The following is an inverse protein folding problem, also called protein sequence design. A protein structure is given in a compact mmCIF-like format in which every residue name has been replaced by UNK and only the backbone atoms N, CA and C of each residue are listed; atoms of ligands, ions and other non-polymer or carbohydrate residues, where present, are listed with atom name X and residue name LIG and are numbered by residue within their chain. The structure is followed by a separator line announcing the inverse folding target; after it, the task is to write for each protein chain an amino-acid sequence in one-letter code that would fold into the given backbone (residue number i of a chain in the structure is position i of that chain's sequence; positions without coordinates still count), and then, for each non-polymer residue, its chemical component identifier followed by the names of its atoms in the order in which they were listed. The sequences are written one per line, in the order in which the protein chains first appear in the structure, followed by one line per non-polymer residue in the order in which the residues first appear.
data_IF_991386987753
#
_entry.id   IF_991386987753
#
_cell.length_a   1.000
_cell.length_b   1.000
_cell.length_c   1.000
_cell.angle_alpha   90.00
_cell.angle_beta   90.00
_cell.angle_gamma   90.00
#
_symmetry.space_group_name_H-M   'P 1'
#
loop_
_entity.id
_entity.type
_entity.pdbx_description
1 polymer ?
#
# COMPACT_ATOMS: atom_id res chain seq x y z
N UNK A 1 -16.18 21.83 -12.39
CA UNK A 1 -16.11 21.50 -12.05
C UNK A 1 -16.64 20.76 -11.81
N UNK A 2 -15.71 21.09 -11.61
CA UNK A 2 -15.75 20.82 -11.10
C UNK A 2 -15.59 20.51 -10.77
N UNK A 3 -15.12 20.91 -10.31
CA UNK A 3 -15.25 20.15 -9.65
C UNK A 3 -15.09 20.76 -8.99
N UNK A 4 -14.56 20.77 -8.53
CA UNK A 4 -14.55 20.73 -8.22
C UNK A 4 -14.27 20.38 -7.04
N UNK A 5 -14.12 20.99 -6.92
CA UNK A 5 -13.88 20.67 -6.37
C UNK A 5 -13.92 20.65 -5.84
N UNK A 6 -13.34 20.87 -5.15
CA UNK A 6 -13.13 20.75 -4.88
C UNK A 6 -12.65 20.24 -4.29
N UNK A 7 -12.42 20.62 -3.98
CA UNK A 7 -11.96 20.38 -3.89
C UNK A 7 -11.39 19.41 -3.54
N UNK A 8 -10.22 19.69 -3.27
CA UNK A 8 -9.98 19.61 -3.46
C UNK A 8 -9.75 19.49 -2.89
N UNK A 9 -9.39 19.79 -2.75
CA UNK A 9 -8.51 19.48 -2.28
C UNK A 9 -8.55 19.19 -1.42
N UNK A 10 -8.31 19.55 -1.85
CA UNK A 10 -8.01 19.11 -1.61
C UNK A 10 -7.29 18.91 -2.04
N UNK A 11 -7.38 19.20 -2.26
CA UNK A 11 -7.42 18.89 -2.71
C UNK A 11 -6.77 18.74 -3.01
N UNK A 12 -6.37 19.12 -3.52
CA UNK A 12 -6.56 18.90 -4.45
C UNK A 12 -6.32 19.05 -4.95
N UNK A 13 -6.01 19.47 -5.72
CA UNK A 13 -6.32 19.01 -6.25
C UNK A 13 -5.99 19.32 -6.92
N UNK A 14 -5.96 19.51 -7.82
CA UNK A 14 -5.98 19.66 -8.63
C UNK A 14 -6.74 18.91 -8.80
N UNK A 15 -7.12 19.86 -9.35
CA UNK A 15 -8.08 18.37 -9.06
C UNK A 15 -8.12 17.64 -10.13
N UNK A 16 -7.19 17.67 -10.20
CA UNK A 16 -6.83 16.27 -10.64
C UNK A 16 -7.94 15.82 -10.92
N UNK A 17 -8.25 14.28 -11.57
CA UNK A 17 -9.33 13.55 -11.74
C UNK A 17 -9.30 12.50 -9.74
N UNK A 18 -9.94 13.22 -9.24
CA UNK A 18 -9.90 12.55 -7.30
C UNK A 18 -10.06 10.99 -7.45
N UNK A 19 -10.88 10.99 -8.36
CA UNK A 19 -11.52 9.34 -8.66
C UNK A 19 -10.06 8.64 -9.07
N UNK A 20 -8.65 8.86 -9.45
CA UNK A 20 -8.16 8.69 -9.95
C UNK A 20 -7.23 8.61 -8.55
N UNK A 21 -7.27 8.89 -7.66
CA UNK A 21 -6.50 8.82 -5.96
C UNK A 21 -6.95 7.67 -5.04
N UNK A 22 -6.03 7.25 -4.61
CA UNK A 22 -6.94 6.15 -3.45
C UNK A 22 -6.31 6.45 -2.38
N UNK A 23 -7.42 6.76 -1.47
CA UNK A 23 -6.85 6.98 0.07
C UNK A 23 -7.74 5.84 0.97
N UNK A 24 -7.03 5.58 1.84
CA UNK A 24 -7.57 4.55 2.98
C UNK A 24 -6.69 4.91 4.22
N UNK A 25 -7.88 4.62 5.34
CA UNK A 25 -7.34 4.82 6.70
C UNK A 25 -8.05 3.53 7.22
N UNK A 26 -6.45 3.21 8.65
CA UNK A 26 -7.47 2.34 9.24
C UNK A 26 -6.27 2.43 10.83
N UNK A 27 -7.50 2.18 11.65
CA UNK A 27 -6.82 2.36 13.35
C UNK A 27 -6.56 0.95 13.79
N UNK A 28 -4.81 0.94 13.71
CA UNK A 28 -4.47 -0.48 14.47
C UNK A 28 -4.16 -0.24 15.97
N UNK A 29 -4.53 -1.60 16.83
CA UNK A 29 -4.01 -1.48 17.86
C UNK A 29 -3.24 -1.80 18.28
N UNK A 30 -2.22 -1.52 17.69
CA UNK A 30 -0.68 -1.69 18.05
C UNK A 30 0.21 -0.55 18.08
N UNK A 31 1.60 -0.30 18.39
CA UNK A 31 2.13 0.88 18.04
C UNK A 31 2.58 1.06 16.86
N UNK A 32 3.08 1.92 16.38
CA UNK A 32 4.00 2.18 14.53
C UNK A 32 5.20 1.34 14.31
N UNK A 33 5.44 1.61 15.59
CA UNK A 33 7.07 0.78 15.34
C UNK A 33 6.78 -0.81 15.10
N UNK A 34 5.80 -1.30 15.04
CA UNK A 34 5.49 -2.98 15.24
C UNK A 34 4.58 -2.44 13.93
N UNK A 35 3.78 -1.76 13.68
CA UNK A 35 2.91 -1.82 12.15
C UNK A 35 4.51 -1.43 11.00
N UNK A 36 5.21 -0.71 11.34
CA UNK A 36 6.25 -0.33 10.50
C UNK A 36 7.04 -1.48 9.94
N UNK A 37 7.36 -2.59 11.22
CA UNK A 37 8.10 -3.23 10.57
C UNK A 37 7.42 -4.68 9.84
N UNK A 38 6.14 -4.66 10.16
CA UNK A 38 4.94 -5.18 9.67
C UNK A 38 4.84 -5.33 7.86
N UNK A 39 5.96 -3.89 7.52
CA UNK A 39 5.61 -3.43 6.02
C UNK A 39 7.25 -3.39 5.93
N UNK A 40 7.84 -3.31 6.87
CA UNK A 40 9.43 -3.81 6.05
C UNK A 40 10.17 -4.74 6.22
N UNK A 41 9.93 -5.82 7.48
CA UNK A 41 10.25 -6.93 7.31
C UNK A 41 9.91 -8.21 6.60
N UNK A 42 10.85 -8.86 6.01
CA UNK A 42 10.15 -10.04 4.91
C UNK A 42 9.13 -11.37 5.49
N UNK A 43 9.69 -11.51 6.47
CA UNK A 43 8.80 -12.60 7.17
C UNK A 43 7.57 -12.00 8.05
N UNK A 44 7.48 -10.99 8.36
CA UNK A 44 6.04 -10.43 8.14
C UNK A 44 5.06 -9.95 7.24
N UNK A 45 6.22 -9.55 6.35
CA UNK A 45 5.03 -8.64 5.11
C UNK A 45 3.97 -9.93 4.45
N UNK A 46 5.38 -11.36 4.16
CA UNK A 46 4.73 -12.55 3.37
C UNK A 46 3.33 -12.99 4.40
N UNK A 47 2.83 -12.45 5.66
CA UNK A 47 2.04 -13.01 6.24
C UNK A 47 0.61 -12.05 6.15
N UNK A 48 0.46 -11.40 5.18
CA UNK A 48 -0.49 -10.11 5.16
C UNK A 48 -1.08 -9.58 4.17
N UNK A 49 0.26 -9.59 3.27
CA UNK A 49 0.51 -9.08 1.62
C UNK A 49 -0.28 -9.74 0.98
N UNK A 50 -1.44 -8.98 0.25
CA UNK A 50 -2.44 -9.02 -0.93
C UNK A 50 -3.63 -9.66 -0.46
N UNK A 51 -4.03 -9.42 -1.37
CA UNK A 51 -5.86 -9.56 -0.75
C UNK A 51 -6.47 -10.73 -0.05
N UNK A 52 -7.35 -11.13 0.42
CA UNK A 52 -7.63 -12.77 0.91
C UNK A 52 -7.73 -13.65 0.22
N UNK A 53 -7.22 -14.57 0.95
CA UNK A 53 -6.51 -15.63 -0.16
C UNK A 53 -5.56 -16.05 -0.80
N UNK A 54 -4.97 -14.86 -0.61
CA UNK A 54 -3.55 -14.24 -2.01
C UNK A 54 -2.49 -15.03 -0.79
N UNK A 55 -1.59 -15.76 -1.58
CA UNK A 55 -0.21 -15.96 -1.05
C UNK A 55 1.00 -15.27 -1.58
N UNK A 56 2.18 -15.40 -0.94
CA UNK A 56 3.22 -14.23 -1.21
C UNK A 56 4.55 -15.31 -1.42
N UNK A 57 4.59 -16.17 -2.65
CA UNK A 57 5.54 -17.23 -2.56
C UNK A 57 6.78 -16.38 -3.01
N UNK A 58 7.43 -15.33 -3.26
CA UNK A 58 8.08 -14.75 -3.64
C UNK A 58 8.31 -12.89 -3.06
N UNK A 59 9.05 -12.85 -2.44
CA UNK A 59 9.19 -11.52 -1.96
C UNK A 59 10.71 -11.42 -1.46
N UNK A 60 11.09 -9.87 -2.62
CA UNK A 60 12.84 -9.77 -1.92
C UNK A 60 12.67 -8.22 -1.87
N UNK A 61 13.33 -7.85 -0.84
CA UNK A 61 13.10 -6.20 -0.33
C UNK A 61 14.95 -5.72 -0.47
N UNK A 62 14.80 -4.85 -0.66
CA UNK A 62 16.14 -3.81 -0.37
C UNK A 62 15.79 -2.63 0.13
N UNK A 63 15.79 -2.82 1.93
CA UNK A 63 14.84 -1.65 2.40
C UNK A 63 16.07 -0.33 2.39
N UNK A 64 15.64 0.65 1.53
CA UNK A 64 16.88 1.86 1.16
C UNK A 64 16.34 2.06 0.29
N UNK A 65 16.32 4.05 0.21
CA UNK A 65 16.20 4.95 -1.15
C UNK A 65 16.38 4.10 -2.47
N UNK A 66 16.03 3.97 -3.17
CA UNK A 66 16.31 3.66 -4.33
C UNK A 66 16.19 2.19 -4.26
N UNK A 67 16.44 1.28 -3.54
CA UNK A 67 16.04 -0.50 -3.57
C UNK A 67 14.93 -0.52 -4.30
N UNK A 68 14.79 -1.60 -4.55
CA UNK A 68 14.13 -2.50 -5.00
C UNK A 68 12.94 -3.69 -3.94
N UNK A 69 11.92 -3.69 -4.44
CA UNK A 69 10.96 -4.35 -3.68
C UNK A 69 10.25 -4.98 -4.81
N UNK A 70 10.55 -6.87 -5.05
CA UNK A 70 10.02 -7.02 -5.62
C UNK A 70 8.82 -8.39 -5.05
N UNK A 71 8.00 -8.77 -5.61
CA UNK A 71 7.30 -9.87 -5.09
C UNK A 71 5.89 -10.64 -5.90
N UNK A 72 5.87 -11.76 -5.92
CA UNK A 72 4.83 -11.93 -6.67
C UNK A 72 3.70 -12.76 -6.07
N UNK A 73 2.71 -12.35 -6.19
CA UNK A 73 1.15 -12.95 -5.79
C UNK A 73 0.17 -13.97 -6.13
N UNK A 74 -0.01 -14.79 -5.38
CA UNK A 74 -0.66 -15.91 -6.03
C UNK A 74 -2.28 -15.98 -5.47
N UNK A 75 -2.80 -15.81 -6.15
CA UNK A 75 -4.50 -15.59 -6.12
C UNK A 75 -4.67 -16.96 -5.57
N UNK A 76 -6.27 -17.46 -5.48
CA UNK A 76 -6.59 -18.71 -4.54
C UNK A 76 -6.42 -19.18 -6.28
N UNK A 77 -7.01 -18.74 -7.36
CA UNK A 77 -6.81 -19.42 -8.35
C UNK A 77 -5.95 -19.94 -8.98
N UNK A 78 -4.46 -19.63 -8.47
CA UNK A 78 -3.36 -20.10 -9.28
C UNK A 78 -2.82 -18.94 -9.84
N UNK A 79 -3.58 -17.99 -10.03
CA UNK A 79 -2.93 -16.60 -10.80
C UNK A 79 -1.60 -16.14 -10.78
N UNK A 80 -0.69 -15.66 -11.19
CA UNK A 80 0.36 -14.98 -10.65
C UNK A 80 0.12 -13.39 -11.10
N UNK A 81 0.63 -12.84 -9.61
CA UNK A 81 0.20 -11.18 -10.33
C UNK A 81 1.98 -10.61 -9.65
N UNK A 82 2.21 -10.28 -10.30
CA UNK A 82 3.88 -9.90 -10.30
C UNK A 82 4.28 -8.46 -10.39
N UNK A 83 4.72 -8.28 -8.92
CA UNK A 83 4.92 -6.48 -8.65
C UNK A 83 6.10 -6.08 -8.40
N UNK A 84 6.43 -4.99 -9.05
CA UNK A 84 7.99 -4.24 -9.35
C UNK A 84 7.76 -2.96 -8.68
N UNK A 85 8.38 -2.74 -6.88
CA UNK A 85 8.59 -1.39 -6.74
C UNK A 85 9.56 -0.71 -6.39
N UNK A 86 10.27 0.39 -6.09
CA UNK A 86 11.35 0.99 -5.82
C UNK A 86 10.98 2.46 -4.63
N UNK A 87 11.84 1.56 -3.49
CA UNK A 87 11.54 2.87 -2.58
C UNK A 87 12.00 4.29 -2.67
N UNK A 88 11.08 4.84 -2.06
CA UNK A 88 11.39 6.74 -2.62
C UNK A 88 11.86 7.21 -1.26
N UNK A 89 11.05 6.69 -0.16
CA UNK A 89 11.34 7.67 1.17
C UNK A 89 11.05 6.29 2.50
N UNK A 90 11.94 6.38 3.50
CA UNK A 90 11.50 5.31 4.22
C UNK A 90 12.00 6.45 5.62
N UNK A 91 11.11 6.84 5.82
CA UNK A 91 11.21 7.30 7.62
C UNK A 91 10.31 6.60 8.88
N UNK A 92 11.77 5.53 9.02
CA UNK A 92 11.08 5.11 10.19
C UNK A 92 10.96 5.56 11.47
N UNK A 93 9.56 4.96 12.47
CA UNK A 93 8.78 4.41 12.36
C UNK A 93 7.25 5.02 11.63
N UNK A 94 7.49 6.51 10.97
CA UNK A 94 6.58 7.13 10.24
C UNK A 94 5.80 6.76 9.05
N UNK A 95 6.70 6.83 8.15
CA UNK A 95 6.50 7.44 6.59
C UNK A 95 6.93 5.76 5.35
N UNK A 96 6.69 6.05 4.83
CA UNK A 96 7.05 4.81 3.82
C UNK A 96 6.58 4.81 2.60
N UNK A 97 7.31 5.37 1.79
CA UNK A 97 6.77 5.49 0.09
C UNK A 97 7.70 4.39 -1.45
N UNK A 98 6.68 3.82 -1.72
CA UNK A 98 7.43 3.40 -3.14
C UNK A 98 6.50 3.16 -4.40
N UNK A 99 7.42 3.30 -5.45
CA UNK A 99 6.50 2.61 -6.67
C UNK A 99 5.93 1.76 -6.50
N UNK A 100 4.89 1.27 -7.32
CA UNK A 100 4.15 0.29 -7.65
C UNK A 100 3.95 0.27 -9.18
N UNK A 101 4.48 -0.89 -9.61
CA UNK A 101 4.20 -1.21 -11.65
C UNK A 101 3.48 -2.90 -11.61
N UNK A 102 2.65 -3.08 -11.89
CA UNK A 102 2.41 -4.78 -12.54
C UNK A 102 3.37 -4.83 -13.38
N UNK A 103 4.00 -5.83 -13.69
CA UNK A 103 4.32 -6.85 -14.92
C UNK A 103 3.69 -7.38 -15.40
N UNK A 104 3.55 -7.98 -16.84
CA UNK A 104 2.83 -8.48 -17.43
C UNK A 104 3.46 -10.07 -17.95
N UNK A 105 2.96 -10.52 -18.04
CA UNK A 105 3.57 -12.53 -18.50
C UNK A 105 4.83 -11.92 -20.12
N UNK A 106 4.42 -10.61 -20.63
CA UNK A 106 5.87 -10.53 -21.94
C UNK A 106 7.14 -9.93 -20.74
N UNK A 107 6.92 -9.89 -19.50
CA UNK A 107 7.83 -9.07 -18.73
C UNK A 107 7.95 -7.42 -18.76
N UNK A 108 6.52 -7.20 -19.57
CA UNK A 108 6.71 -5.90 -19.68
C UNK A 108 6.33 -4.63 -18.74
N UNK A 109 6.22 -3.55 -18.34
CA UNK A 109 6.05 -3.29 -16.99
C UNK A 109 4.27 -2.43 -17.57
N UNK A 110 3.51 -2.12 -16.34
CA UNK A 110 2.43 -1.47 -16.62
C UNK A 110 2.55 -0.17 -16.13
N UNK A 111 1.79 0.90 -16.05
CA UNK A 111 1.31 2.44 -15.53
C UNK A 111 1.97 2.17 -14.04
N UNK A 112 2.86 2.93 -14.13
CA UNK A 112 3.31 3.49 -12.88
C UNK A 112 2.70 4.34 -11.65
N UNK A 113 2.88 3.80 -10.45
CA UNK A 113 1.94 4.79 -9.72
C UNK A 113 2.76 4.80 -8.23
N UNK A 114 2.47 5.60 -7.43
CA UNK A 114 2.94 5.91 -6.29
C UNK A 114 2.73 5.67 -4.69
N UNK A 115 2.65 4.45 -3.74
CA UNK A 115 1.93 4.41 -2.85
C UNK A 115 2.94 5.27 -1.82
N UNK A 116 2.29 6.16 -0.73
CA UNK A 116 2.46 6.42 0.26
C UNK A 116 2.01 5.82 1.68
N UNK A 117 2.45 5.29 2.64
CA UNK A 117 1.84 5.14 4.16
C UNK A 117 2.53 5.80 5.22
N UNK A 118 1.60 6.16 5.83
CA UNK A 118 2.03 7.47 6.99
C UNK A 118 1.11 6.60 8.19
N UNK A 119 2.33 6.55 9.15
CA UNK A 119 1.99 5.94 10.00
C UNK A 119 1.80 7.14 11.26
N UNK A 120 1.13 7.29 11.68
CA UNK A 120 0.64 8.74 13.01
C UNK A 120 0.29 7.95 14.46
N UNK A 121 1.11 7.71 15.59
CA UNK A 121 0.85 7.32 16.74
C UNK A 121 -0.67 7.94 16.90
N UNK A 122 -0.94 7.26 17.71
CA UNK A 122 -2.74 7.21 17.79
C UNK A 122 -2.80 6.20 19.37
N UNK A 123 -3.92 6.72 20.42
CA UNK A 123 -3.99 6.37 21.50
C UNK A 123 -3.40 7.03 22.55
N UNK A 124 -3.35 5.98 24.16
CA UNK A 124 -2.67 6.06 24.89
C UNK A 124 -1.14 6.20 24.55
N UNK A 125 -0.20 7.40 24.94
CA UNK A 125 1.28 7.09 24.71
C UNK A 125 1.84 6.28 23.78
N UNK A 126 0.99 6.38 22.37
CA UNK A 126 1.35 5.65 21.29
C UNK A 126 0.88 4.21 20.82
N UNK A 127 -0.28 3.91 22.10
CA UNK A 127 -0.19 2.49 21.84
C UNK A 127 -0.62 1.85 20.33
N UNK A 128 -1.47 2.90 19.99
CA UNK A 128 -2.58 2.70 18.50
C UNK A 128 -1.73 3.51 17.12
N UNK A 129 -2.03 3.20 16.17
CA UNK A 129 -1.63 3.66 15.10
C UNK A 129 -2.67 3.78 14.25
N UNK A 130 -2.62 5.17 14.13
CA UNK A 130 -3.56 5.81 12.68
C UNK A 130 -2.56 5.67 11.20
N UNK A 131 -2.95 4.65 10.17
CA UNK A 131 -2.77 4.36 8.85
C UNK A 131 -2.92 5.10 7.94
N UNK A 132 -2.66 5.99 7.42
CA UNK A 132 -3.36 6.29 5.91
C UNK A 132 -2.29 5.44 4.36
N UNK A 133 -3.07 5.40 3.66
CA UNK A 133 -2.35 4.43 3.01
C UNK A 133 -3.15 5.55 1.49
N UNK A 134 -2.13 5.63 0.57
CA UNK A 134 -2.07 7.02 -0.75
C UNK A 134 -1.37 6.38 -1.48
N UNK A 135 -2.53 6.22 -2.72
CA UNK A 135 -1.65 5.80 -4.17
C UNK A 135 -2.44 6.42 -5.13
N UNK A 136 -1.44 7.09 -6.17
CA UNK A 136 -1.76 7.67 -6.95
C UNK A 136 -0.79 8.00 -8.53
N UNK A 137 -0.86 8.20 -9.11
CA UNK A 137 -1.93 8.70 -10.00
C UNK A 137 -2.71 7.47 -11.04
N UNK A 138 -3.65 6.30 -10.94
CA UNK A 138 -4.18 5.61 -11.97
C UNK A 138 -4.35 6.00 -13.01
N UNK A 139 -4.18 5.00 -14.19
CA UNK A 139 -4.33 5.26 -15.40
C UNK A 139 -6.13 5.44 -15.58
N UNK A 140 -7.01 4.87 -14.41
CA UNK A 140 -8.62 5.17 -14.66
C UNK A 140 -9.05 5.03 -13.64
N UNK A 141 -10.27 5.38 -13.64
CA UNK A 141 -10.80 4.98 -11.95
C UNK A 141 -11.51 3.33 -11.94
N UNK A 142 -11.05 2.63 -13.29
CA UNK A 142 -11.88 1.42 -12.90
C UNK A 142 -10.05 0.71 -11.83
N UNK A 143 -9.26 0.69 -12.35
CA UNK A 143 -7.75 0.16 -11.87
C UNK A 143 -7.71 0.98 -10.42
N UNK A 144 -8.30 2.13 -10.23
CA UNK A 144 -8.35 2.90 -9.08
C UNK A 144 -9.50 2.24 -7.90
N UNK A 145 -10.58 1.97 -8.31
CA UNK A 145 -11.32 1.20 -8.05
C UNK A 145 -11.07 -0.42 -7.64
N UNK A 146 -9.93 -1.08 -8.29
CA UNK A 146 -10.05 -2.48 -8.16
C UNK A 146 -8.54 -2.30 -7.17
N UNK A 147 -7.72 -1.27 -7.05
CA UNK A 147 -7.00 -1.40 -6.45
C UNK A 147 -7.31 -1.44 -4.72
N UNK A 148 -8.26 -0.21 -5.01
CA UNK A 148 -8.83 -0.15 -3.61
C UNK A 148 -9.53 -1.18 -3.19
N UNK A 149 -10.25 -2.30 -3.59
CA UNK A 149 -10.87 -2.89 -2.95
C UNK A 149 -9.86 -4.46 -2.43
N UNK A 150 -8.46 -4.20 -3.45
CA UNK A 150 -7.19 -5.37 -3.29
C UNK A 150 -6.93 -4.86 -1.86
N UNK A 151 -6.29 -3.60 -1.47
CA UNK A 151 -5.97 -2.81 -0.71
C UNK A 151 -6.90 -2.96 0.79
N UNK A 152 -7.99 -2.94 0.36
CA UNK A 152 -8.54 -2.78 1.60
C UNK A 152 -8.86 -4.22 2.32
N UNK A 153 -9.05 -5.13 1.54
CA UNK A 153 -8.80 -6.83 2.32
C UNK A 153 -7.22 -7.07 2.66
N UNK A 154 -6.26 -5.94 1.94
CA UNK A 154 -4.86 -6.37 2.58
C UNK A 154 -4.53 -5.71 4.08
N UNK A 155 -5.20 -4.85 3.61
CA UNK A 155 -4.99 -3.94 4.93
C UNK A 155 -5.98 -4.63 6.02
N UNK A 156 -6.97 -5.03 5.57
CA UNK A 156 -7.74 -5.84 6.89
C UNK A 156 -7.12 -7.10 7.45
N UNK A 157 -6.04 -7.36 6.62
CA UNK A 157 -5.06 -8.65 7.24
C UNK A 157 -3.96 -8.22 8.16
N UNK A 158 -3.76 -7.07 7.50
CA UNK A 158 -2.43 -6.41 8.09
C UNK A 158 -3.07 -5.98 9.96
N UNK A 159 -4.00 -5.62 9.89
CA UNK A 159 -5.06 -5.42 11.18
C UNK A 159 -5.11 -6.53 12.44
N UNK A 160 -5.38 -7.40 11.32
CA UNK A 160 -6.02 -8.88 12.17
C UNK A 160 -4.33 -9.50 12.47
N UNK A 161 -3.26 -9.34 11.66
CA UNK A 161 -2.01 -9.79 11.89
C UNK A 161 -1.30 -9.17 13.08
N UNK A 162 -1.18 -7.88 12.91
CA UNK A 162 -0.57 -6.89 14.25
C UNK A 162 -0.85 -6.96 15.62
N UNK A 163 -2.35 -7.12 15.60
CA UNK A 163 -2.98 -7.03 17.03
C UNK A 163 -2.74 -8.35 17.55
N UNK A 164 -2.28 -9.30 16.31
CA UNK A 164 -2.00 -10.99 16.93
C UNK A 164 -1.04 -11.52 17.36
N UNK A 165 -0.10 -10.00 17.03
CA UNK A 165 1.26 -10.62 17.69
C UNK A 165 1.55 -9.84 19.17
#
# INVERSE_FOLDING_TARGET
MAASPELAPKADLIREPHDRVLVIERLLDAPRKLVFKAWTVPEHLVRWWGPHGFSLPYCKMELKPGGSFRCTMLSPEGTEHRLSCVYREIVAPEKLSFTWTWIDEEDQPGPETLVTVLLEEAGDQGAKTKLTLHQAIFESDTACAAHGDGWSQSLDRLVAYVESL
#
